data_IF_437024651442
#
_entry.id   IF_437024651442
#
_cell.length_a   1.000
_cell.length_b   1.000
_cell.length_c   1.000
_cell.angle_alpha   90.00
_cell.angle_beta   90.00
_cell.angle_gamma   90.00
#
_symmetry.space_group_name_H-M   'P 1'
#
loop_
_entity.id
_entity.type
_entity.pdbx_description
1 polymer ?
#
# COMPACT_ATOMS: atom_id res chain seq x y z
N UNK A 1 -1.90 15.60 -11.58
CA UNK A 1 -2.34 16.66 -10.61
C UNK A 1 -2.00 16.22 -9.22
N UNK A 2 -1.63 16.49 -8.30
CA UNK A 2 -1.75 16.11 -6.76
C UNK A 2 -2.26 17.31 -6.05
N UNK A 3 -2.79 16.73 -4.73
CA UNK A 3 -3.64 17.50 -3.80
C UNK A 3 -2.87 17.36 -3.03
N UNK A 4 -2.53 18.37 -1.31
CA UNK A 4 -1.63 18.42 -0.19
C UNK A 4 -2.65 17.78 0.90
N UNK A 5 -4.31 17.85 0.57
CA UNK A 5 -4.93 17.86 1.57
C UNK A 5 -6.03 16.22 0.62
N UNK A 6 -6.12 15.21 1.03
CA UNK A 6 -6.87 14.09 0.81
C UNK A 6 -7.40 13.18 1.44
N UNK A 7 -8.90 12.38 0.85
CA UNK A 7 -9.83 11.40 2.07
C UNK A 7 -9.22 10.71 1.66
N UNK A 8 -8.87 9.64 2.89
CA UNK A 8 -8.42 8.28 2.64
C UNK A 8 -9.77 7.35 2.56
N UNK A 9 -9.74 6.57 1.91
CA UNK A 9 -10.66 4.97 1.16
C UNK A 9 -11.38 5.00 2.46
N UNK A 10 -11.52 4.34 3.90
CA UNK A 10 -11.78 4.03 4.97
C UNK A 10 -12.42 5.14 5.72
N UNK A 11 -12.16 6.31 5.13
CA UNK A 11 -13.10 7.51 6.47
C UNK A 11 -13.81 8.97 5.58
N UNK A 12 -14.40 9.47 6.40
CA UNK A 12 -14.64 10.55 5.90
C UNK A 12 -14.13 11.81 6.07
N UNK A 13 -13.17 11.88 6.89
CA UNK A 13 -12.35 13.18 7.20
C UNK A 13 -11.15 13.38 6.24
N UNK A 14 -10.86 14.12 5.82
CA UNK A 14 -9.91 14.81 5.27
C UNK A 14 -7.98 14.92 5.63
N UNK A 15 -7.37 14.32 5.56
CA UNK A 15 -5.73 14.38 5.83
C UNK A 15 -5.09 15.08 5.14
N UNK A 16 -3.76 15.30 5.70
CA UNK A 16 -2.67 15.76 4.98
C UNK A 16 -2.45 15.05 3.57
N UNK A 17 -1.73 14.51 2.89
CA UNK A 17 -1.19 13.30 1.87
C UNK A 17 0.06 12.62 2.45
N UNK A 18 0.46 13.19 3.00
CA UNK A 18 1.74 12.72 3.96
C UNK A 18 1.41 11.69 4.67
N UNK A 19 0.32 11.96 5.60
CA UNK A 19 -0.27 11.09 7.04
C UNK A 19 -0.95 10.11 6.62
N UNK A 20 -1.18 9.43 4.93
CA UNK A 20 -2.24 8.66 4.35
C UNK A 20 -1.64 7.57 3.17
N UNK A 21 -1.78 6.99 3.05
CA UNK A 21 -1.53 5.93 1.51
C UNK A 21 -1.62 6.24 0.23
N UNK A 22 -2.24 7.19 0.16
CA UNK A 22 -3.40 7.66 -0.91
C UNK A 22 -2.24 7.70 -2.16
N UNK A 23 -2.72 7.11 -3.52
CA UNK A 23 -1.85 7.57 -4.34
C UNK A 23 -1.52 8.46 -5.52
N UNK A 24 -2.30 9.32 -5.22
CA UNK A 24 -1.82 10.78 -5.76
C UNK A 24 -1.09 11.98 -4.77
N UNK A 25 0.21 11.71 -4.91
CA UNK A 25 0.70 11.98 -4.13
C UNK A 25 1.89 12.76 -5.18
N UNK A 26 2.61 14.05 -4.74
CA UNK A 26 3.45 14.54 -5.40
C UNK A 26 4.49 13.46 -6.50
N UNK A 27 5.22 12.68 -6.13
CA UNK A 27 6.22 11.61 -6.15
C UNK A 27 5.11 9.97 -6.04
N UNK A 28 4.37 9.71 -6.93
CA UNK A 28 3.75 8.47 -7.31
C UNK A 28 4.49 7.00 -7.13
N UNK A 29 4.82 6.88 -5.98
CA UNK A 29 6.05 5.97 -5.48
C UNK A 29 5.28 4.83 -4.39
N UNK A 30 4.45 3.72 -5.25
CA UNK A 30 4.23 2.77 -3.99
C UNK A 30 4.95 1.91 -3.46
N UNK A 31 5.06 1.23 -2.77
CA UNK A 31 5.36 0.22 -2.00
C UNK A 31 4.81 -0.81 -1.46
N UNK A 32 4.89 -2.06 -2.46
CA UNK A 32 4.09 -3.51 -1.47
C UNK A 32 5.30 -4.22 -0.66
N UNK A 33 4.60 -5.10 0.19
CA UNK A 33 5.96 -6.50 1.16
C UNK A 33 4.83 -7.44 0.26
N UNK A 34 5.20 -8.07 -0.55
CA UNK A 34 4.52 -9.61 -1.05
C UNK A 34 5.60 -10.55 -1.11
N UNK A 35 4.60 -11.85 -0.95
CA UNK A 35 5.23 -13.22 -0.84
C UNK A 35 6.17 -13.52 -2.01
N UNK A 36 6.75 -13.75 -2.21
CA UNK A 36 7.45 -14.55 -3.40
C UNK A 36 7.59 -16.06 -3.56
N UNK A 37 6.46 -16.42 -4.74
CA UNK A 37 6.14 -17.82 -5.15
C UNK A 37 7.15 -18.67 -5.96
N UNK A 38 7.66 -17.86 -6.88
CA UNK A 38 8.29 -18.86 -7.73
C UNK A 38 9.24 -17.70 -8.20
N UNK A 39 11.36 -17.93 -8.57
CA UNK A 39 11.51 -17.42 -9.50
C UNK A 39 11.69 -17.85 -11.02
N UNK A 40 11.55 -17.37 -11.88
CA UNK A 40 11.05 -18.22 -13.59
C UNK A 40 12.10 -17.52 -14.35
N UNK A 41 14.01 -17.18 -14.27
CA UNK A 41 14.38 -16.64 -14.86
C UNK A 41 14.49 -14.77 -14.59
N UNK A 42 13.74 -14.25 -15.12
CA UNK A 42 13.19 -12.68 -15.33
C UNK A 42 12.04 -12.46 -14.75
N UNK A 43 11.41 -13.44 -14.52
CA UNK A 43 10.12 -13.33 -13.89
C UNK A 43 9.92 -13.79 -12.77
N UNK A 44 9.06 -13.05 -11.69
CA UNK A 44 9.09 -13.09 -10.43
C UNK A 44 7.60 -13.65 -10.29
N UNK A 45 7.17 -14.76 -9.39
CA UNK A 45 5.47 -14.63 -9.43
C UNK A 45 5.59 -14.32 -8.08
N UNK A 46 4.31 -13.71 -7.70
CA UNK A 46 4.35 -13.13 -6.59
C UNK A 46 2.90 -12.92 -6.10
N UNK A 47 2.48 -12.59 -4.59
CA UNK A 47 1.14 -12.51 -4.12
C UNK A 47 1.03 -11.82 -3.08
N UNK A 48 0.00 -11.45 -2.71
CA UNK A 48 0.04 -10.50 -1.99
C UNK A 48 -0.06 -8.85 -2.46
N UNK A 49 -0.55 -8.78 -3.50
CA UNK A 49 -0.03 -7.38 -4.27
C UNK A 49 -1.21 -6.55 -4.19
N UNK A 50 -1.05 -5.29 -4.42
CA UNK A 50 -2.24 -4.45 -4.36
C UNK A 50 -1.56 -3.41 -5.19
N UNK A 51 -1.43 -3.87 -6.37
CA UNK A 51 -1.36 -3.02 -7.81
C UNK A 51 -2.06 -3.71 -8.82
N UNK A 52 -2.00 -2.48 -9.48
CA UNK A 52 -2.93 -2.91 -11.15
C UNK A 52 -1.97 -3.41 -12.44
N UNK A 53 -2.14 -3.46 -12.93
CA UNK A 53 -1.56 -4.62 -14.11
C UNK A 53 -0.97 -3.28 -15.00
N UNK A 54 0.60 -3.71 -15.54
CA UNK A 54 1.23 -2.87 -16.28
C UNK A 54 2.10 -1.65 -15.32
N UNK A 55 1.41 -1.95 -14.42
CA UNK A 55 2.27 -0.47 -13.24
C UNK A 55 3.96 -0.80 -13.66
N UNK A 56 4.72 0.03 -13.82
CA UNK A 56 5.72 0.41 -14.14
C UNK A 56 7.18 -0.25 -12.44
N UNK A 57 7.55 -0.90 -12.62
CA UNK A 57 8.35 -1.59 -11.63
C UNK A 57 9.64 -0.80 -11.25
N UNK A 58 9.88 -0.25 -10.27
CA UNK A 58 11.16 0.94 -9.89
C UNK A 58 12.31 0.01 -9.43
N UNK A 59 12.27 -0.74 -8.75
CA UNK A 59 12.88 -1.15 -7.58
C UNK A 59 12.56 -2.77 -6.87
N UNK A 60 13.26 -3.64 -6.47
CA UNK A 60 13.05 -5.11 -5.83
C UNK A 60 14.37 -5.06 -4.65
N UNK A 61 13.98 -4.85 -3.24
CA UNK A 61 14.77 -5.52 -2.21
C UNK A 61 14.30 -6.60 -1.16
N UNK A 62 15.17 -7.52 -0.98
CA UNK A 62 14.64 -8.68 0.20
C UNK A 62 14.00 -7.74 1.43
N UNK A 63 12.96 -8.38 1.41
CA UNK A 63 12.19 -7.97 2.87
C UNK A 63 13.38 -9.29 3.86
N UNK A 64 13.64 -8.75 5.23
CA UNK A 64 14.62 -8.87 6.17
C UNK A 64 13.54 -8.97 7.34
N UNK A 65 12.98 -9.75 7.83
CA UNK A 65 12.12 -9.93 8.98
C UNK A 65 12.65 -8.72 10.61
N UNK A 66 13.96 -9.35 10.58
CA UNK A 66 14.29 -8.59 11.73
C UNK A 66 15.05 -6.92 11.33
N UNK A 67 14.56 -6.47 10.25
CA UNK A 67 15.33 -5.06 10.09
C UNK A 67 13.91 -4.45 9.89
N UNK A 68 13.11 -4.84 9.10
CA UNK A 68 11.88 -4.44 8.14
C UNK A 68 10.55 -4.43 9.08
N UNK A 69 10.59 -5.17 10.40
CA UNK A 69 9.51 -5.21 11.40
C UNK A 69 9.80 -4.75 12.24
N UNK A 70 8.86 -3.31 12.73
CA UNK A 70 9.05 -2.95 14.03
C UNK A 70 7.46 -3.52 15.32
N UNK A 71 8.11 -4.04 16.04
CA UNK A 71 7.22 -4.64 17.09
C UNK A 71 6.88 -3.49 18.12
N UNK A 72 6.79 -2.10 18.11
CA UNK A 72 6.31 -1.33 18.95
C UNK A 72 6.06 -0.05 18.30
N UNK A 73 5.28 0.24 17.53
CA UNK A 73 4.40 1.12 16.85
C UNK A 73 3.23 1.58 16.23
N UNK A 74 3.04 2.53 16.84
CA UNK A 74 1.44 3.24 16.84
C UNK A 74 1.35 4.04 15.40
N UNK A 75 0.19 3.21 15.00
CA UNK A 75 -0.33 3.73 13.18
C UNK A 75 -1.38 5.01 14.09
N UNK A 76 -1.62 5.59 14.96
CA UNK A 76 -2.07 6.55 14.88
C UNK A 76 -3.66 6.77 14.68
N UNK A 77 -4.16 7.71 14.27
CA UNK A 77 -5.39 7.66 13.94
C UNK A 77 -6.04 6.24 13.11
N UNK A 78 -5.27 5.62 12.41
CA UNK A 78 -5.62 4.35 12.06
C UNK A 78 -6.08 3.48 12.74
N UNK A 79 -5.57 3.00 14.17
CA UNK A 79 -5.29 2.07 15.35
C UNK A 79 -6.62 2.42 15.79
N UNK A 80 -7.72 4.12 15.83
CA UNK A 80 -8.45 3.81 16.37
C UNK A 80 -9.78 3.61 15.14
N UNK A 81 -9.46 3.45 13.94
CA UNK A 81 -10.34 2.99 13.21
C UNK A 81 -11.29 1.21 13.14
N UNK A 82 -10.25 0.59 14.06
CA UNK A 82 -10.42 -0.71 13.83
C UNK A 82 -10.73 -1.58 12.79
N UNK A 83 -9.75 -1.02 12.24
CA UNK A 83 -8.93 -1.81 10.83
C UNK A 83 -9.52 -3.22 10.76
N UNK A 84 -8.80 -3.94 11.82
CA UNK A 84 -9.46 -5.19 11.68
C UNK A 84 -10.50 -5.72 11.76
N UNK A 85 -11.46 -5.26 12.09
CA UNK A 85 -12.54 -5.52 11.53
C UNK A 85 -12.96 -5.46 9.72
N UNK A 86 -12.50 -4.53 9.45
CA UNK A 86 -12.63 -3.91 7.91
C UNK A 86 -11.90 -5.47 7.02
N UNK A 87 -12.45 -6.62 6.69
CA UNK A 87 -12.05 -7.76 5.68
C UNK A 87 -11.95 -6.97 4.37
N UNK A 88 -11.08 -7.17 3.65
CA UNK A 88 -10.51 -7.85 2.49
C UNK A 88 -11.42 -6.23 1.23
N UNK A 89 -12.25 -5.74 1.60
CA UNK A 89 -12.86 -4.32 0.26
C UNK A 89 -11.74 -3.93 -0.09
N UNK A 90 -10.97 -4.49 -1.04
CA UNK A 90 -11.12 -3.70 -2.47
C UNK A 90 -11.79 -3.45 -2.92
N UNK A 91 -12.07 -1.58 -3.12
CA UNK A 91 -12.72 -0.98 -3.75
C UNK A 91 -13.30 -1.41 -5.54
N UNK A 92 -14.48 -1.69 -5.86
CA UNK A 92 -14.62 -1.89 -7.46
C UNK A 92 -14.23 -0.40 -8.11
N UNK A 93 -13.87 0.50 -7.94
CA UNK A 93 -13.09 1.55 -8.49
C UNK A 93 -11.50 1.66 -8.42
N UNK A 94 -11.16 0.65 -7.95
CA UNK A 94 -9.58 0.50 -8.02
C UNK A 94 -9.84 -0.98 -8.75
N UNK A 95 -10.31 -1.54 -9.19
CA UNK A 95 -10.02 -2.73 -9.94
C UNK A 95 -10.42 -2.21 -11.81
N UNK A 96 -11.11 -1.31 -11.97
CA UNK A 96 -11.47 -1.26 -13.57
C UNK A 96 -10.68 0.49 -13.94
N UNK A 97 -9.67 0.50 -13.14
CA UNK A 97 -8.57 1.76 -13.14
C UNK A 97 -7.21 1.03 -14.33
#
# INVERSE_FOLDING_TARGET
DYSLISKPFLEDKERGIFSIRHPKRPNHIGISIVKLNAVRGNILEISYVDIIDGTPLLDIKPFVHRFDNRIDVKSGWVDEQHIDEIQDQTPRALRDE
#
